data_IF_006954734936
#
_entry.id   IF_006954734936
#
_cell.length_a   1.000
_cell.length_b   1.000
_cell.length_c   1.000
_cell.angle_alpha   90.00
_cell.angle_beta   90.00
_cell.angle_gamma   90.00
#
_symmetry.space_group_name_H-M   'P 1'
#
loop_
_entity.id
_entity.type
_entity.pdbx_description
1 polymer ?
#
# COMPACT_ATOMS: atom_id res chain seq x y z
N UNK A 1 13.07 -7.44 -1.70
CA UNK A 1 12.76 -6.40 -0.58
C UNK A 1 13.38 -4.99 -0.15
N UNK A 2 12.96 -3.86 -1.02
CA UNK A 2 13.91 -2.97 -0.68
C UNK A 2 13.87 -2.11 -0.16
N UNK A 3 14.46 -1.74 1.19
CA UNK A 3 14.33 -0.72 2.16
C UNK A 3 14.61 0.02 1.64
N UNK A 4 14.34 1.63 0.93
CA UNK A 4 14.85 2.44 1.47
C UNK A 4 14.88 3.72 2.21
N UNK A 5 15.79 3.83 3.23
CA UNK A 5 15.61 4.68 4.10
C UNK A 5 16.55 6.33 3.85
N UNK A 6 15.25 7.20 4.34
CA UNK A 6 15.68 8.29 4.06
C UNK A 6 14.84 8.97 5.25
N UNK A 7 15.61 10.70 5.82
CA UNK A 7 15.29 10.82 6.99
C UNK A 7 13.90 11.51 6.23
N UNK A 8 13.03 11.27 7.13
CA UNK A 8 11.37 11.84 7.05
C UNK A 8 10.93 10.97 5.59
N UNK A 9 10.78 9.77 5.91
CA UNK A 9 10.37 8.97 4.97
C UNK A 9 8.77 9.41 5.07
N UNK A 10 8.00 9.40 3.88
CA UNK A 10 6.59 9.54 3.16
C UNK A 10 6.03 8.35 4.38
N UNK A 11 4.73 8.32 4.30
CA UNK A 11 3.78 7.72 5.10
C UNK A 11 3.55 7.11 3.61
N UNK A 12 4.18 5.75 3.04
CA UNK A 12 3.44 5.75 1.67
C UNK A 12 3.85 3.91 1.57
N UNK A 13 3.60 3.14 0.34
CA UNK A 13 3.95 1.85 -0.09
C UNK A 13 3.20 2.18 -1.54
N UNK A 14 4.00 1.33 -2.10
CA UNK A 14 3.74 1.31 -3.85
C UNK A 14 4.21 -0.12 -4.63
N UNK A 15 3.25 -0.36 -5.36
CA UNK A 15 3.70 -1.94 -6.35
C UNK A 15 4.32 -1.54 -7.71
N UNK A 16 5.26 -2.06 -7.66
CA UNK A 16 6.24 -1.70 -8.65
C UNK A 16 5.72 -2.69 -10.03
N UNK A 17 6.02 -2.87 -11.60
CA UNK A 17 6.09 -4.10 -12.03
C UNK A 17 7.43 -5.35 -11.84
N UNK A 18 6.97 -6.56 -12.35
CA UNK A 18 7.93 -7.62 -11.72
C UNK A 18 8.16 -7.82 -10.62
N UNK A 19 6.88 -7.06 -10.04
CA UNK A 19 6.51 -8.00 -8.53
C UNK A 19 7.56 -7.59 -7.42
N UNK A 20 7.68 -6.10 -7.67
CA UNK A 20 8.29 -5.71 -6.51
C UNK A 20 7.62 -4.74 -5.70
N UNK A 21 7.80 -4.28 -4.56
CA UNK A 21 7.31 -3.67 -3.20
C UNK A 21 7.73 -2.68 -2.76
N UNK A 22 7.85 -1.48 -3.18
CA UNK A 22 8.26 -0.37 -2.51
C UNK A 22 7.72 -0.30 -0.64
N UNK A 23 8.40 -0.19 0.55
CA UNK A 23 7.45 0.17 1.40
C UNK A 23 8.49 1.04 2.65
N UNK A 24 8.54 2.26 2.30
CA UNK A 24 8.55 3.41 3.01
C UNK A 24 8.68 3.30 4.69
N UNK A 25 9.83 3.63 5.57
CA UNK A 25 9.80 3.68 6.87
C UNK A 25 8.67 3.67 7.51
N UNK A 26 8.19 5.67 7.29
CA UNK A 26 7.13 6.19 7.44
C UNK A 26 6.06 5.46 7.89
N UNK A 27 5.47 4.21 6.68
CA UNK A 27 4.17 3.71 6.75
C UNK A 27 4.66 2.54 8.10
N UNK A 28 5.91 2.04 8.25
CA UNK A 28 5.86 1.24 9.24
C UNK A 28 6.07 1.90 10.94
N UNK A 29 6.50 3.19 10.48
CA UNK A 29 6.28 4.04 12.32
C UNK A 29 4.66 4.56 12.36
N UNK A 30 4.20 5.00 11.25
CA UNK A 30 2.17 5.04 11.03
C UNK A 30 1.49 4.47 11.57
N UNK A 31 1.93 2.85 11.35
CA UNK A 31 1.14 2.00 11.71
C UNK A 31 0.97 1.56 13.01
N UNK A 32 0.15 1.71 14.13
CA UNK A 32 0.05 1.37 15.47
C UNK A 32 -0.04 0.03 15.67
N UNK A 33 -0.55 -0.74 14.70
CA UNK A 33 -0.49 -2.27 14.84
C UNK A 33 0.33 -3.08 13.79
N UNK A 34 0.89 -3.83 13.54
CA UNK A 34 1.45 -5.16 12.80
C UNK A 34 0.56 -5.36 11.64
N UNK A 35 -0.93 -5.52 12.38
CA UNK A 35 -1.81 -6.27 11.08
C UNK A 35 -2.68 -4.73 10.00
N UNK A 36 -1.99 -3.60 10.48
CA UNK A 36 -2.43 -2.57 9.60
C UNK A 36 -1.34 -2.68 8.65
N UNK A 37 -0.25 -2.59 8.77
CA UNK A 37 0.85 -2.77 8.11
C UNK A 37 1.00 -4.19 6.98
N UNK A 38 0.86 -5.14 7.72
CA UNK A 38 0.68 -6.52 6.61
C UNK A 38 -1.11 -6.12 5.80
N UNK A 39 -2.01 -5.47 5.94
CA UNK A 39 -3.43 -4.98 5.25
C UNK A 39 -2.62 -4.19 4.14
N UNK A 40 -2.24 -3.10 4.42
CA UNK A 40 -1.37 -2.81 3.28
C UNK A 40 -0.33 -3.39 2.58
N UNK A 41 0.47 -3.89 2.87
CA UNK A 41 1.03 -4.91 2.58
C UNK A 41 0.47 -5.79 1.23
N UNK A 42 -0.54 -6.51 2.16
CA UNK A 42 -2.13 -7.45 0.96
C UNK A 42 -2.30 -6.55 0.23
N UNK A 43 -2.67 -5.20 0.27
CA UNK A 43 -3.08 -4.12 -0.68
C UNK A 43 -2.67 -4.19 -1.76
N UNK A 44 -1.51 -3.92 -1.49
CA UNK A 44 -0.29 -3.82 -2.64
C UNK A 44 0.21 -5.07 -3.90
N UNK A 45 0.10 -5.92 -2.94
CA UNK A 45 0.48 -7.43 -3.54
C UNK A 45 -0.90 -8.09 -4.27
N UNK A 46 -2.12 -7.23 -3.50
CA UNK A 46 -3.35 -7.53 -4.64
C UNK A 46 -3.10 -6.45 -5.93
N UNK A 47 -3.13 -5.74 -5.93
CA UNK A 47 -2.36 -4.91 -7.16
C UNK A 47 -1.47 -5.18 -7.99
N UNK A 48 -0.52 -6.05 -7.23
CA UNK A 48 0.43 -6.34 -8.54
C UNK A 48 -0.22 -7.89 -8.79
N UNK A 49 -1.11 -8.88 -8.08
CA UNK A 49 -1.83 -9.83 -8.86
C UNK A 49 -2.52 -9.74 -9.73
N UNK A 50 -3.33 -8.46 -9.97
CA UNK A 50 -4.96 -8.19 -10.57
C UNK A 50 -4.03 -7.23 -11.91
N UNK A 51 -2.57 -7.18 -12.00
CA UNK A 51 -2.21 -6.54 -12.88
C UNK A 51 -2.90 -4.63 -12.76
N UNK A 52 -2.94 -4.95 -12.19
CA UNK A 52 -3.23 -2.92 -11.59
C UNK A 52 -2.25 -2.06 -11.87
N UNK A 53 -1.40 -2.75 -11.67
CA UNK A 53 -0.10 -1.46 -11.64
C UNK A 53 0.33 -1.22 -13.58
N UNK A 54 0.07 -2.67 -14.05
CA UNK A 54 0.39 -2.59 -15.65
C UNK A 54 -0.98 -1.66 -16.46
N UNK A 55 -2.34 -2.24 -15.63
CA UNK A 55 -3.27 -1.18 -16.16
C UNK A 55 -3.17 0.15 -16.18
N UNK A 56 -2.89 0.87 -14.77
CA UNK A 56 -2.41 1.58 -14.34
C UNK A 56 -1.07 2.40 -15.16
N UNK A 57 -0.13 1.66 -15.67
CA UNK A 57 0.96 2.50 -16.40
C UNK A 57 0.20 2.67 -18.10
N UNK A 58 -0.81 1.23 -18.32
CA UNK A 58 -1.00 1.32 -19.99
C UNK A 58 -2.19 2.63 -20.22
N UNK A 59 -2.21 3.28 -18.57
CA UNK A 59 -3.45 4.29 -19.36
C UNK A 59 -2.70 5.51 -19.34
N UNK A 60 -1.97 5.93 -18.19
CA UNK A 60 -1.00 6.95 -18.23
C UNK A 60 0.13 7.44 -19.46
N UNK A 61 0.76 6.00 -19.45
CA UNK A 61 1.77 5.90 -20.42
C UNK A 61 1.82 5.87 -22.00
N UNK A 62 0.88 4.85 -21.80
CA UNK A 62 0.45 4.56 -22.90
C UNK A 62 1.24 3.22 -23.40
N UNK A 63 0.41 1.93 -23.93
CA UNK A 63 0.75 0.47 -23.85
C UNK A 63 2.30 0.34 -25.29
N UNK A 64 1.95 1.58 -26.04
CA UNK A 64 3.34 1.68 -27.10
C UNK A 64 4.42 2.10 -26.49
N UNK A 65 4.53 2.86 -25.42
CA UNK A 65 5.61 3.35 -24.84
C UNK A 65 6.46 2.68 -23.90
N UNK A 66 5.64 2.01 -23.45
CA UNK A 66 5.78 0.50 -22.63
C UNK A 66 6.69 -0.92 -23.17
N UNK A 67 6.37 -0.99 -24.15
CA UNK A 67 6.63 -1.60 -25.45
C UNK A 67 7.79 -1.42 -25.93
N UNK A 68 8.20 -0.17 -26.30
CA UNK A 68 9.62 -0.13 -27.21
C UNK A 68 10.32 0.15 -25.95
N UNK A 69 10.21 0.13 -24.40
CA UNK A 69 11.16 0.84 -23.16
C UNK A 69 12.23 -1.18 -23.07
N UNK A 70 11.78 -2.14 -23.81
CA UNK A 70 13.34 -2.93 -23.77
C UNK A 70 14.32 -3.02 -24.04
N UNK A 71 14.79 -2.42 -25.09
CA UNK A 71 15.88 -1.74 -25.92
C UNK A 71 16.46 -0.43 -25.70
N UNK A 72 17.46 -0.14 -25.34
CA UNK A 72 18.26 1.07 -25.40
C UNK A 72 18.40 1.98 -24.20
N UNK A 73 19.49 3.21 -24.54
CA UNK A 73 19.98 4.19 -23.30
C UNK A 73 18.67 4.97 -23.43
N UNK A 74 17.42 4.59 -23.38
CA UNK A 74 16.48 5.34 -22.48
C UNK A 74 15.70 4.77 -21.55
N UNK A 75 16.69 3.90 -20.94
CA UNK A 75 15.73 2.73 -19.83
C UNK A 75 15.66 3.28 -18.59
N UNK A 76 16.82 4.40 -18.15
CA UNK A 76 17.01 5.33 -17.19
C UNK A 76 15.78 6.44 -17.18
N UNK A 77 15.10 6.95 -18.72
CA UNK A 77 14.18 7.61 -18.48
C UNK A 77 12.78 7.35 -18.07
N UNK A 78 12.70 6.09 -18.58
CA UNK A 78 11.70 5.27 -18.58
C UNK A 78 11.32 5.16 -17.06
N UNK A 79 12.08 4.17 -16.55
CA UNK A 79 11.95 3.82 -14.99
C UNK A 79 11.74 5.15 -14.57
N UNK A 80 12.07 6.37 -14.46
CA UNK A 80 12.28 7.36 -13.45
C UNK A 80 10.10 8.10 -14.29
N UNK A 81 9.96 7.85 -15.38
CA UNK A 81 8.44 7.71 -15.84
C UNK A 81 7.63 7.23 -15.15
N UNK A 82 7.64 5.79 -15.09
CA UNK A 82 7.12 4.41 -14.36
C UNK A 82 7.30 5.16 -13.03
N UNK A 83 8.29 5.24 -12.18
CA UNK A 83 8.06 5.97 -10.89
C UNK A 83 7.68 6.90 -10.18
N UNK A 84 7.42 7.93 -11.17
CA UNK A 84 6.49 9.07 -11.08
C UNK A 84 5.50 9.06 -10.91
N UNK A 85 4.63 8.27 -12.12
CA UNK A 85 3.31 7.99 -12.24
C UNK A 85 2.91 6.89 -11.43
N UNK A 86 3.75 6.04 -11.07
CA UNK A 86 2.78 5.19 -9.58
C UNK A 86 3.37 5.88 -8.30
N UNK A 87 3.51 6.73 -8.26
CA UNK A 87 4.08 7.28 -7.04
C UNK A 87 3.31 8.45 -6.85
N UNK A 88 2.63 9.46 -8.18
CA UNK A 88 1.75 10.48 -8.59
C UNK A 88 0.77 10.38 -8.62
N UNK A 89 -0.38 9.02 -9.21
CA UNK A 89 -1.45 8.67 -9.72
C UNK A 89 -2.51 8.12 -9.02
N UNK A 90 -3.41 8.74 -8.59
CA UNK A 90 -4.53 7.86 -7.97
C UNK A 90 -5.06 6.68 -9.18
N UNK A 91 -4.99 5.23 -8.40
CA UNK A 91 -5.87 4.02 -8.65
C UNK A 91 -6.97 4.69 -8.72
N UNK A 92 -8.01 3.99 -10.26
CA UNK A 92 -9.46 4.17 -9.93
C UNK A 92 -10.00 3.54 -8.88
N UNK A 93 -11.22 3.96 -8.40
CA UNK A 93 -12.00 3.22 -6.91
C UNK A 93 -12.48 2.16 -7.68
N UNK A 94 -12.34 1.59 -8.34
CA UNK A 94 -13.00 -0.18 -8.52
C UNK A 94 -11.90 -0.83 -8.57
N UNK A 95 -10.77 -0.48 -8.67
CA UNK A 95 -9.18 -1.30 -8.45
C UNK A 95 -8.48 -0.82 -7.40
N UNK A 96 -9.74 -0.43 -6.49
CA UNK A 96 -8.78 0.27 -5.32
C UNK A 96 -9.70 -0.81 -4.23
N UNK A 97 -11.04 -0.77 -4.34
CA UNK A 97 -11.97 -1.56 -4.14
C UNK A 97 -12.12 -3.00 -4.17
N UNK A 98 -11.38 -3.47 -5.27
CA UNK A 98 -10.61 -5.16 -6.10
C UNK A 98 -9.65 -5.07 -4.62
N UNK A 99 -8.86 -4.51 -4.47
CA UNK A 99 -7.48 -4.26 -3.97
C UNK A 99 -7.35 -4.85 -2.31
N UNK A 100 -8.51 -3.93 -2.09
CA UNK A 100 -9.30 -3.57 -0.68
C UNK A 100 -9.33 -5.21 -0.02
N UNK A 101 -10.41 -5.54 -0.68
CA UNK A 101 -11.17 -6.76 -0.69
C UNK A 101 -10.41 -8.02 -1.12
N UNK A 102 -9.47 -7.73 -1.89
CA UNK A 102 -8.62 -9.25 -1.96
C UNK A 102 -7.16 -9.43 -0.81
N UNK A 103 -6.84 -7.76 -0.20
CA UNK A 103 -6.51 -7.72 1.04
C UNK A 103 -7.01 -8.75 1.94
N UNK A 104 -8.20 -8.21 2.40
CA UNK A 104 -9.07 -8.70 3.30
C UNK A 104 -8.77 -10.39 3.36
N UNK A 105 -9.78 -10.48 2.00
CA UNK A 105 -9.22 -12.10 1.87
C UNK A 105 -8.20 -13.08 2.21
N UNK A 106 -6.72 -12.11 1.74
CA UNK A 106 -5.40 -12.78 2.71
C UNK A 106 -5.47 -12.33 3.72
N UNK A 107 -5.89 -11.48 4.71
CA UNK A 107 -5.85 -11.58 6.28
C UNK A 107 -6.63 -12.28 7.12
N UNK A 108 -7.75 -12.52 6.17
CA UNK A 108 -8.72 -13.76 6.67
C UNK A 108 -8.14 -15.19 6.33
N UNK A 109 -7.47 -15.35 5.14
CA UNK A 109 -6.98 -17.22 5.15
C UNK A 109 -5.74 -17.26 5.97
N UNK A 110 -4.96 -16.09 6.27
CA UNK A 110 -3.77 -16.16 7.17
C UNK A 110 -4.54 -16.15 8.74
N UNK A 111 -5.59 -15.92 9.07
CA UNK A 111 -5.84 -15.88 10.36
C UNK A 111 -5.20 -14.54 10.91
N UNK A 112 -5.61 -13.18 10.47
CA UNK A 112 -4.91 -12.00 10.52
C UNK A 112 -6.11 -11.09 11.02
N UNK A 113 -6.64 -10.38 11.66
CA UNK A 113 -7.37 -9.70 12.05
C UNK A 113 -7.42 -8.40 10.93
N UNK A 114 -8.56 -8.32 9.86
CA UNK A 114 -8.54 -7.10 8.92
C UNK A 114 -8.85 -5.52 9.52
N UNK A 115 -9.49 -5.62 10.80
CA UNK A 115 -10.18 -4.26 11.54
C UNK A 115 -8.84 -3.23 11.55
N UNK A 116 -7.29 -3.22 11.79
CA UNK A 116 -6.73 -2.66 11.95
C UNK A 116 -6.13 -1.89 10.73
N UNK A 117 -6.22 -2.70 9.87
CA UNK A 117 -6.44 -1.80 8.56
C UNK A 117 -7.04 -1.01 8.17
N UNK A 118 -8.54 -1.29 8.23
CA UNK A 118 -9.31 -0.32 8.04
C UNK A 118 -9.60 0.77 9.19
N UNK A 119 -9.22 0.83 10.19
CA UNK A 119 -8.76 2.00 11.56
C UNK A 119 -7.56 3.13 11.02
N UNK A 120 -6.02 2.33 10.31
CA UNK A 120 -5.68 2.95 9.78
C UNK A 120 -5.66 3.46 8.28
N UNK A 121 -6.70 3.25 7.59
CA UNK A 121 -7.18 3.89 7.04
C UNK A 121 -7.82 5.23 7.10
N UNK A 122 -8.86 4.61 8.03
CA UNK A 122 -9.87 6.08 8.82
C UNK A 122 -8.73 7.20 9.29
N UNK A 123 -8.05 6.41 9.92
CA UNK A 123 -7.18 7.84 10.99
C UNK A 123 -6.26 8.35 9.82
N UNK A 124 -5.72 7.69 8.29
CA UNK A 124 -4.65 8.31 7.98
C UNK A 124 -5.79 9.29 7.25
N UNK A 125 -7.00 9.10 6.74
CA UNK A 125 -7.99 10.19 6.15
C UNK A 125 -8.82 11.38 6.83
N UNK A 126 -8.41 11.32 8.46
CA UNK A 126 -8.80 11.97 9.32
C UNK A 126 -7.31 13.36 9.93
N UNK A 127 -5.73 12.85 9.54
CA UNK A 127 -4.83 13.25 9.44
C UNK A 127 -4.46 14.00 8.06
N UNK A 128 -5.33 13.59 6.99
CA UNK A 128 -4.91 14.82 5.82
C UNK A 128 -5.79 15.87 5.48
N UNK A 129 -7.23 15.74 6.61
CA UNK A 129 -7.67 16.86 7.28
C UNK A 129 -6.88 18.04 7.98
N UNK A 130 -6.11 17.77 8.28
CA UNK A 130 -4.72 18.39 9.28
C UNK A 130 -3.51 18.55 8.98
N UNK A 131 -3.76 18.96 7.42
CA UNK A 131 -2.01 19.30 6.75
C UNK A 131 -0.84 17.99 6.92
N UNK A 132 -1.24 17.42 7.31
CA UNK A 132 -0.44 16.04 7.67
C UNK A 132 -0.14 15.43 5.82
N UNK A 133 1.15 15.14 5.12
CA UNK A 133 1.23 15.09 4.20
C UNK A 133 1.77 13.57 3.78
N UNK A 134 0.73 12.88 4.05
CA UNK A 134 0.47 11.31 3.82
C UNK A 134 -0.11 11.09 2.45
N UNK A 135 1.52 10.98 1.71
CA UNK A 135 1.79 10.59 0.33
C UNK A 135 0.57 9.25 -0.23
N UNK A 136 0.30 8.23 0.64
CA UNK A 136 -0.31 7.05 0.24
C UNK A 136 -1.50 7.64 -0.08
N UNK A 137 -2.86 8.44 0.69
CA UNK A 137 -3.78 8.76 0.62
C UNK A 137 -4.05 9.76 -0.65
N UNK A 138 -3.39 10.46 -0.93
CA UNK A 138 -3.09 10.87 -3.02
C UNK A 138 -2.79 9.77 -3.75
N UNK A 139 -2.30 8.62 -3.40
CA UNK A 139 -2.28 7.63 -4.54
C UNK A 139 -3.34 6.73 -4.27
N UNK A 140 -3.83 6.61 -3.22
CA UNK A 140 -4.91 5.67 -2.88
C UNK A 140 -6.19 6.51 -2.35
N UNK A 141 -6.91 7.08 -3.16
CA UNK A 141 -7.86 7.95 -2.10
C UNK A 141 -9.48 7.59 -1.75
N UNK A 142 -10.34 7.95 -1.27
CA UNK A 142 -11.47 8.06 -0.66
C UNK A 142 -10.91 7.06 0.74
N UNK A 143 -10.24 6.88 1.54
CA UNK A 143 -9.79 6.16 2.61
C UNK A 143 -11.00 6.16 3.77
N UNK A 144 -11.66 7.09 3.93
CA UNK A 144 -12.52 6.98 5.07
C UNK A 144 -13.43 6.21 4.15
N UNK A 145 -13.62 6.26 3.08
CA UNK A 145 -15.00 5.39 2.48
C UNK A 145 -14.77 3.66 2.56
N UNK A 146 -13.14 3.68 2.13
CA UNK A 146 -12.58 2.58 2.04
C UNK A 146 -12.76 1.57 3.32
N UNK A 147 -12.72 2.54 4.53
CA UNK A 147 -12.28 1.95 6.07
C UNK A 147 -13.87 1.41 6.18
N UNK A 148 -14.75 2.09 5.77
CA UNK A 148 -16.45 2.25 6.12
C UNK A 148 -16.81 0.37 5.25
N UNK A 149 -16.43 0.45 3.59
CA UNK A 149 -16.72 -0.86 3.02
C UNK A 149 -16.08 -2.34 3.85
N UNK A 150 -14.85 -1.83 4.18
CA UNK A 150 -14.34 -2.74 4.66
C UNK A 150 -14.53 -3.50 6.07
N UNK A 151 -14.91 -2.20 7.11
CA UNK A 151 -15.43 -2.61 8.10
C UNK A 151 -16.93 -3.48 7.85
N UNK A 152 -17.56 -3.08 7.07
CA UNK A 152 -19.03 -3.80 6.35
C UNK A 152 -18.96 -5.09 5.76
N UNK A 153 -18.15 -5.35 5.31
CA UNK A 153 -17.49 -6.98 4.29
C UNK A 153 -16.80 -7.79 5.67
N UNK A 154 -16.40 -7.14 6.97
CA UNK A 154 -15.78 -8.42 7.83
C UNK A 154 -17.09 -8.49 8.57
N UNK A 155 -18.01 -7.57 8.44
CA UNK A 155 -19.03 -7.83 9.44
C UNK A 155 -19.79 -9.17 9.57
N UNK A 156 -19.85 -9.71 10.80
CA UNK A 156 -20.32 -10.94 11.01
C UNK A 156 -19.37 -12.17 10.19
N UNK A 157 -18.36 -11.96 10.53
CA UNK A 157 -16.70 -13.21 10.04
C UNK A 157 -15.60 -13.47 11.48
N UNK A 158 -16.44 -14.68 12.05
CA UNK A 158 -16.07 -14.96 13.17
C UNK A 158 -14.11 -14.99 12.97
N UNK A 159 -13.51 -14.07 13.35
CA UNK A 159 -12.13 -13.95 13.20
C UNK A 159 -11.67 -14.86 14.87
N UNK A 160 -10.76 -15.95 14.28
CA UNK A 160 -9.90 -16.47 15.52
C UNK A 160 -8.57 -15.72 15.02
N UNK A 161 -8.30 -14.37 14.76
CA UNK A 161 -6.84 -13.60 14.65
C UNK A 161 -6.01 -14.08 16.26
N UNK A 162 -4.60 -13.81 15.31
CA UNK A 162 -3.31 -14.37 16.21
C UNK A 162 -2.78 -13.47 15.49
N UNK A 163 -1.95 -12.52 16.38
CA UNK A 163 -0.66 -12.01 16.34
C UNK A 163 0.69 -12.37 15.38
N UNK A 164 1.18 -12.04 14.11
CA UNK A 164 1.93 -12.73 13.71
C UNK A 164 3.49 -12.91 14.45
N UNK A 165 4.08 -11.29 15.15
CA UNK A 165 4.75 -11.06 16.19
C UNK A 165 4.30 -11.13 17.98
N UNK A 166 4.91 -10.81 18.69
CA UNK A 166 4.42 -10.01 19.83
C UNK A 166 4.12 -8.30 19.88
N UNK A 167 3.71 -7.83 20.50
CA UNK A 167 3.77 -6.02 20.62
C UNK A 167 4.52 -6.18 20.69
N UNK A 168 5.75 -6.36 21.71
CA UNK A 168 6.90 -6.06 22.06
C UNK A 168 7.72 -6.37 20.66
N UNK A 169 8.14 -7.20 20.21
CA UNK A 169 8.34 -7.26 18.94
C UNK A 169 8.46 -6.36 17.70
N UNK A 170 7.10 -6.27 17.45
CA UNK A 170 6.68 -5.03 17.06
C UNK A 170 7.25 -3.85 16.83
N UNK A 171 7.15 -3.58 18.41
CA UNK A 171 7.78 -2.19 18.59
C UNK A 171 9.15 -1.89 18.57
N UNK A 172 10.11 -2.89 18.75
CA UNK A 172 11.51 -3.01 18.78
C UNK A 172 11.95 -2.96 17.17
N UNK A 173 11.31 -3.54 16.36
CA UNK A 173 10.99 -3.29 14.97
C UNK A 173 10.97 -1.91 14.17
N UNK A 174 9.49 -1.46 14.86
CA UNK A 174 9.55 0.56 14.88
C UNK A 174 10.98 0.81 15.19
N UNK A 175 11.53 0.95 16.10
CA UNK A 175 12.82 1.24 16.79
C UNK A 175 13.67 1.15 16.00
N UNK A 176 13.68 0.00 15.46
CA UNK A 176 14.80 -0.11 14.42
C UNK A 176 15.31 0.47 12.91
N UNK A 177 13.90 0.47 12.90
CA UNK A 177 13.54 1.04 11.34
C UNK A 177 13.74 2.84 11.44
N UNK A 178 13.69 3.26 12.91
CA UNK A 178 13.66 4.99 12.59
C UNK A 178 15.58 5.09 12.98
N UNK A 179 16.05 4.27 13.22
CA UNK A 179 17.47 4.37 13.61
C UNK A 179 18.41 3.92 12.16
N UNK A 180 17.77 3.51 11.31
CA UNK A 180 18.44 3.40 9.96
C UNK A 180 18.47 4.91 8.77
#
# INVERSE_FOLDING_TARGET
>A
MCAISCPKTPCNAFALPNNHLVVYTGLIEDCKRQEALQGVLGHEIAHIEKNHVMKKLSKEIGYSVLLTATGGSKGGQLARQILKTLSSSAYDRKLEKEADITSVDYMLKAKIDPKPMADFMFQMAQDNKSDKNMEWISDHPDSEERAKYILEYIKGKKLKSKATISEKDWKNFQEQVKEE
#
